data_IF_196345857900
#
_entry.id   IF_196345857900
#
_cell.length_a   1.000
_cell.length_b   1.000
_cell.length_c   1.000
_cell.angle_alpha   90.00
_cell.angle_beta   90.00
_cell.angle_gamma   90.00
#
_symmetry.space_group_name_H-M   'P 1'
#
loop_
_entity.id
_entity.type
_entity.pdbx_description
1 polymer ?
#
# COMPACT_ATOMS: atom_id res chain seq x y z
N UNK A 1 2.87 10.95 -18.07
CA UNK A 1 3.66 11.47 -17.03
C UNK A 1 3.23 10.90 -16.18
N UNK A 2 4.26 10.43 -15.16
CA UNK A 2 4.28 9.67 -14.41
C UNK A 2 3.57 10.46 -12.91
N UNK A 3 2.78 9.72 -12.17
CA UNK A 3 2.43 10.41 -11.21
C UNK A 3 3.21 9.85 -9.81
N UNK A 4 3.95 10.85 -8.83
CA UNK A 4 4.75 10.27 -7.59
C UNK A 4 4.01 10.77 -6.84
N UNK A 5 4.19 10.11 -5.21
CA UNK A 5 3.54 9.89 -4.21
C UNK A 5 4.89 10.19 -3.14
N UNK A 6 4.55 10.72 -2.26
CA UNK A 6 5.52 10.27 -0.61
C UNK A 6 4.83 9.89 0.48
N UNK A 7 5.65 8.77 1.30
CA UNK A 7 5.57 8.66 2.40
C UNK A 7 6.49 9.31 3.32
N UNK A 8 6.09 10.01 4.35
CA UNK A 8 6.68 10.24 5.55
C UNK A 8 6.88 9.48 6.51
N UNK A 9 7.70 8.62 7.07
CA UNK A 9 7.94 7.39 8.00
C UNK A 9 8.60 8.40 8.81
N UNK A 10 8.36 8.81 10.68
CA UNK A 10 8.92 8.79 11.42
C UNK A 10 9.57 7.60 12.31
N UNK A 11 10.98 8.40 12.33
CA UNK A 11 11.52 6.97 12.75
C UNK A 11 13.19 7.85 12.62
N UNK A 12 13.87 6.98 14.42
CA UNK A 12 14.98 7.60 14.73
C UNK A 12 16.12 7.06 14.04
N UNK A 13 16.63 7.04 12.80
CA UNK A 13 17.88 7.33 12.18
C UNK A 13 18.38 5.78 11.58
N UNK A 14 17.87 4.77 12.71
CA UNK A 14 17.68 3.45 12.53
C UNK A 14 16.90 2.13 11.90
N UNK A 15 16.30 2.38 10.74
CA UNK A 15 15.77 1.57 10.42
C UNK A 15 16.45 0.96 8.86
N UNK A 16 16.60 -0.17 8.90
CA UNK A 16 16.57 -0.91 7.68
C UNK A 16 16.21 -0.74 6.64
N UNK A 17 16.68 -0.44 5.72
CA UNK A 17 16.56 -0.29 4.60
C UNK A 17 15.24 -0.57 3.76
N UNK A 18 15.63 -2.19 3.63
CA UNK A 18 14.80 -3.37 4.00
C UNK A 18 13.30 -3.04 4.02
N UNK A 19 13.15 -2.53 5.53
CA UNK A 19 12.19 -2.36 6.58
C UNK A 19 11.58 -1.46 5.67
N UNK A 20 12.23 -0.10 5.18
CA UNK A 20 11.77 0.75 5.02
C UNK A 20 11.08 0.92 3.94
N UNK A 21 11.90 0.16 2.93
CA UNK A 21 11.16 -0.56 1.81
C UNK A 21 9.62 -1.43 1.63
N UNK A 22 9.31 -1.70 2.66
CA UNK A 22 8.86 -3.35 2.93
C UNK A 22 7.35 -1.96 3.69
N UNK A 23 8.13 -1.11 4.50
CA UNK A 23 6.96 -0.47 5.11
C UNK A 23 5.66 0.42 3.85
N UNK A 24 7.07 0.85 3.15
CA UNK A 24 6.45 1.79 2.39
C UNK A 24 5.77 1.54 1.11
N UNK A 25 6.20 0.06 0.60
CA UNK A 25 5.24 -0.80 -0.32
C UNK A 25 3.87 -1.39 0.63
N UNK A 26 3.68 -1.53 1.60
CA UNK A 26 2.86 -1.94 2.17
C UNK A 26 1.82 -0.83 2.20
N UNK A 27 2.64 -0.01 3.16
CA UNK A 27 1.38 1.81 3.16
C UNK A 27 0.86 2.48 1.81
N UNK A 28 2.06 2.17 0.48
CA UNK A 28 1.26 3.18 -0.37
C UNK A 28 0.12 1.67 -1.23
N UNK A 29 0.57 0.59 -1.03
CA UNK A 29 -0.38 -0.55 -1.82
C UNK A 29 -1.86 -0.38 -0.81
N UNK A 30 -1.80 0.06 0.25
CA UNK A 30 -2.88 0.09 1.36
C UNK A 30 -3.78 2.10 0.81
N UNK A 31 -2.88 2.96 0.95
CA UNK A 31 -3.60 4.16 0.07
C UNK A 31 -3.96 4.00 -1.01
N UNK A 32 -3.12 3.38 -2.10
CA UNK A 32 -3.68 3.10 -3.53
C UNK A 32 -4.57 2.50 -3.89
N UNK A 33 -5.32 1.33 -2.80
CA UNK A 33 -6.20 -0.01 -2.71
C UNK A 33 -5.97 -0.98 -3.90
N UNK A 34 -4.54 -1.00 -3.81
CA UNK A 34 -4.21 -2.19 -5.01
C UNK A 34 -3.33 -2.81 -4.36
N UNK A 35 -3.59 -4.06 -5.47
CA UNK A 35 -2.76 -5.88 -5.14
C UNK A 35 -1.18 -5.63 -5.66
N UNK A 36 -1.32 -4.24 -7.13
CA UNK A 36 -0.27 -4.37 -8.17
C UNK A 36 0.85 -4.03 -7.29
N UNK A 37 2.18 -4.59 -7.32
CA UNK A 37 3.29 -3.88 -7.10
C UNK A 37 3.95 -2.38 -7.42
N UNK A 38 4.24 -1.86 -6.07
CA UNK A 38 4.46 -0.45 -5.98
C UNK A 38 5.63 -0.01 -6.25
N UNK A 39 6.67 0.68 -7.07
CA UNK A 39 7.32 0.84 -8.02
C UNK A 39 8.17 2.11 -6.12
N UNK A 40 8.88 1.26 -5.81
CA UNK A 40 9.69 2.74 -5.13
C UNK A 40 10.77 3.37 -5.57
N UNK A 41 11.11 4.59 -5.59
CA UNK A 41 11.84 5.11 -6.49
C UNK A 41 12.83 5.74 -5.83
N UNK A 42 13.02 6.20 -4.29
CA UNK A 42 13.48 7.21 -3.42
C UNK A 42 13.55 6.87 -2.13
N UNK A 43 14.38 6.55 -1.31
CA UNK A 43 13.91 7.18 -0.13
C UNK A 43 14.79 8.10 0.81
N UNK A 44 14.80 9.23 1.20
CA UNK A 44 15.81 10.40 1.98
C UNK A 44 15.21 10.33 3.46
N UNK A 45 16.76 10.47 3.56
CA UNK A 45 16.51 10.78 5.37
C UNK A 45 16.95 12.28 5.62
N UNK A 46 15.87 12.80 7.07
CA UNK A 46 15.93 13.97 7.04
C UNK A 46 16.54 13.90 8.54
N UNK A 47 17.55 13.91 8.97
CA UNK A 47 18.27 13.56 10.22
C UNK A 47 17.38 15.36 11.27
N UNK A 48 17.18 16.21 10.42
CA UNK A 48 17.07 17.25 11.47
C UNK A 48 15.20 17.43 11.70
N UNK A 49 15.16 16.65 11.24
CA UNK A 49 13.20 16.40 11.96
C UNK A 49 13.21 14.82 12.24
N UNK A 50 14.03 13.80 12.00
CA UNK A 50 14.01 12.45 12.21
C UNK A 50 12.84 11.88 11.61
N UNK A 51 12.79 11.66 10.58
CA UNK A 51 12.11 11.23 9.41
C UNK A 51 12.40 10.88 8.07
N UNK A 52 11.54 9.32 7.43
CA UNK A 52 12.69 9.22 6.79
C UNK A 52 11.08 9.62 5.20
N UNK A 53 11.49 9.58 4.09
CA UNK A 53 10.51 10.28 3.12
C UNK A 53 10.65 9.47 1.71
N UNK A 54 9.68 7.97 1.73
CA UNK A 54 9.46 7.14 0.58
C UNK A 54 8.50 7.87 -0.31
N UNK A 55 9.66 7.96 -1.49
CA UNK A 55 8.81 8.43 -2.75
C UNK A 55 8.63 7.14 -4.00
N UNK A 56 7.31 6.97 -4.26
CA UNK A 56 6.83 5.98 -4.84
C UNK A 56 5.84 6.70 -6.12
N UNK A 57 5.62 5.71 -7.45
CA UNK A 57 4.97 5.88 -8.51
C UNK A 57 3.39 5.22 -7.74
N UNK A 58 2.45 6.20 -8.58
CA UNK A 58 1.37 5.88 -8.59
C UNK A 58 1.11 4.77 -10.01
N UNK A 59 0.66 3.48 -9.87
CA UNK A 59 -0.04 2.69 -11.50
C UNK A 59 -1.17 3.55 -11.85
N UNK A 60 -1.13 3.73 -13.19
CA UNK A 60 -2.29 4.62 -14.02
C UNK A 60 -3.34 3.80 -13.54
N UNK A 61 -3.26 2.64 -13.10
CA UNK A 61 -4.89 1.69 -13.20
C UNK A 61 -4.46 0.96 -11.26
N UNK A 62 -5.32 2.28 -10.49
CA UNK A 62 -5.60 2.17 -9.62
C UNK A 62 -7.00 1.66 -9.40
N UNK A 63 -7.70 0.10 -9.79
CA UNK A 63 -8.45 -0.41 -9.85
C UNK A 63 -8.56 -0.70 -8.49
N UNK A 64 -8.98 0.34 -7.70
CA UNK A 64 -10.37 0.29 -6.28
C UNK A 64 -10.93 -0.91 -6.51
N UNK A 65 -10.89 -2.06 -6.05
CA UNK A 65 -11.58 -2.80 -6.19
C UNK A 65 -13.39 -2.81 -5.64
N UNK A 66 -14.11 -2.96 -6.60
CA UNK A 66 -15.43 -2.64 -6.60
C UNK A 66 -15.93 -3.37 -4.93
N UNK A 67 -16.26 -3.16 -3.57
CA UNK A 67 -16.38 -3.66 -2.83
C UNK A 67 -17.43 -4.81 -2.63
N UNK A 68 -16.65 -5.88 -2.65
CA UNK A 68 -17.62 -7.26 -2.70
C UNK A 68 -18.82 -7.70 -2.30
N UNK A 69 -19.79 -6.97 -2.51
CA UNK A 69 -21.35 -6.89 -2.42
C UNK A 69 -20.99 -8.45 -1.40
N UNK A 70 -21.70 -8.70 -0.12
CA UNK A 70 -21.92 -9.89 0.26
C UNK A 70 -22.65 -10.60 -0.64
N UNK A 71 -22.10 -11.89 -0.60
CA UNK A 71 -22.25 -13.07 -1.69
C UNK A 71 -23.63 -13.32 -0.65
N UNK A 72 -24.86 -13.41 -0.94
CA UNK A 72 -26.33 -13.92 -0.54
C UNK A 72 -25.98 -15.20 -0.21
N UNK A 73 -25.70 -15.56 1.04
CA UNK A 73 -25.86 -16.79 1.85
C UNK A 73 -27.03 -17.57 1.27
N UNK A 74 -27.36 -17.96 -0.04
CA UNK A 74 -28.05 -18.87 -0.59
C UNK A 74 -27.86 -20.54 -0.21
N UNK A 75 -27.87 -20.73 1.50
CA UNK A 75 -27.97 -21.99 2.14
C UNK A 75 -29.36 -22.71 1.65
N UNK A 76 -29.30 -23.52 -0.23
CA UNK A 76 -29.97 -24.27 0.01
C UNK A 76 -30.19 -25.58 0.97
N UNK A 77 -30.90 -25.69 1.95
CA UNK A 77 -31.21 -26.86 2.27
C UNK A 77 -32.14 -27.66 1.27
N UNK A 78 -31.20 -28.87 1.37
CA UNK A 78 -31.96 -30.25 0.68
C UNK A 78 -32.89 -30.31 1.72
N UNK A 79 -34.04 -30.85 1.17
CA UNK A 79 -35.31 -31.49 2.41
C UNK A 79 -34.52 -32.83 2.09
N UNK A 80 -34.19 -33.39 3.45
CA UNK A 80 -34.17 -34.93 3.39
C UNK A 80 -35.04 -35.86 3.42
N UNK A 81 -34.83 -36.37 2.61
CA UNK A 81 -35.63 -37.81 2.10
C UNK A 81 -36.43 -38.51 3.67
#
# INVERSE_FOLDING_TARGET
>A
MVRLKALVVVGDGLEDYGDLLAVGRAEAKRMLRTHENVNVKDILYSAKCGVHIIVFEVPEKVVADPPKDVKRAGLRLKPNP
#
